data_IF_180937768918
#
_entry.id   IF_180937768918
#
_cell.length_a   1.000
_cell.length_b   1.000
_cell.length_c   1.000
_cell.angle_alpha   90.00
_cell.angle_beta   90.00
_cell.angle_gamma   90.00
#
_symmetry.space_group_name_H-M   'P 1'
#
loop_
_entity.id
_entity.type
_entity.pdbx_description
1 polymer ?
#
# COMPACT_ATOMS: atom_id res chain seq x y z
N UNK A 1 4.76 25.70 -35.62
CA UNK A 1 5.94 24.57 -35.74
C UNK A 1 5.48 23.66 -34.15
N UNK A 2 4.25 22.52 -34.03
CA UNK A 2 4.89 22.35 -33.25
C UNK A 2 5.02 20.91 -33.20
N UNK A 3 6.09 20.84 -31.60
CA UNK A 3 6.95 19.76 -31.49
C UNK A 3 5.44 18.74 -30.55
N UNK A 4 4.86 17.99 -30.89
CA UNK A 4 4.15 17.21 -29.78
C UNK A 4 4.82 16.15 -28.58
N UNK A 5 4.78 16.83 -27.93
CA UNK A 5 5.35 15.63 -26.25
C UNK A 5 4.06 14.90 -26.61
N UNK A 6 4.55 13.54 -26.03
CA UNK A 6 3.42 12.67 -26.17
C UNK A 6 2.89 12.64 -25.12
N UNK A 7 1.32 12.62 -24.70
CA UNK A 7 0.32 12.51 -23.30
C UNK A 7 0.92 11.20 -22.52
N UNK A 8 2.09 11.87 -21.85
CA UNK A 8 2.03 10.58 -20.65
C UNK A 8 0.78 10.44 -20.15
N UNK A 9 0.14 9.54 -20.04
CA UNK A 9 -1.66 9.06 -19.85
C UNK A 9 -0.56 8.26 -18.00
N UNK A 10 -0.68 8.96 -17.51
CA UNK A 10 -0.18 8.34 -15.92
C UNK A 10 -0.85 6.93 -16.13
N UNK A 11 -0.41 6.21 -16.02
CA UNK A 11 -1.34 4.50 -15.97
C UNK A 11 -1.83 4.58 -14.27
N UNK A 12 -2.47 4.36 -14.31
CA UNK A 12 -3.72 4.60 -12.85
C UNK A 12 -4.44 5.51 -12.68
N UNK A 13 -5.88 5.70 -12.91
CA UNK A 13 -6.92 6.46 -12.62
C UNK A 13 -6.65 7.34 -11.13
N UNK A 14 -6.28 8.90 -11.32
CA UNK A 14 -5.67 9.57 -9.94
C UNK A 14 -6.55 9.40 -8.77
N UNK A 15 -7.70 9.27 -9.45
CA UNK A 15 -8.56 8.39 -7.76
C UNK A 15 -8.17 6.97 -6.99
N UNK A 16 -7.83 6.17 -7.86
CA UNK A 16 -7.47 4.72 -7.38
C UNK A 16 -5.62 5.15 -6.68
N UNK A 17 -5.16 6.09 -7.11
CA UNK A 17 -3.55 6.06 -6.33
C UNK A 17 -4.27 6.75 -4.98
N UNK A 18 -5.26 7.75 -5.13
CA UNK A 18 -5.42 8.62 -3.84
C UNK A 18 -6.12 7.75 -2.87
N UNK A 19 -7.09 6.73 -3.10
CA UNK A 19 -7.54 5.72 -2.17
C UNK A 19 -6.50 4.98 -1.76
N UNK A 20 -5.71 4.85 -2.40
CA UNK A 20 -4.37 3.84 -1.92
C UNK A 20 -3.90 4.17 -0.56
N UNK A 21 -3.53 5.54 -0.92
CA UNK A 21 -2.62 6.90 -0.19
C UNK A 21 -3.22 6.39 1.15
N UNK A 22 -4.54 7.44 0.81
CA UNK A 22 -5.36 7.04 2.20
C UNK A 22 -5.39 5.49 2.96
N UNK A 23 -5.56 4.59 2.51
CA UNK A 23 -6.07 3.45 3.08
C UNK A 23 -4.23 3.02 3.54
N UNK A 24 -3.07 3.53 2.95
CA UNK A 24 -1.84 3.05 3.64
C UNK A 24 -1.96 4.19 4.83
N UNK A 25 -2.04 5.41 5.00
CA UNK A 25 -2.16 6.54 5.73
C UNK A 25 -2.86 5.74 7.24
N UNK A 26 -4.17 5.46 6.90
CA UNK A 26 -5.16 4.89 7.63
C UNK A 26 -4.09 3.63 8.55
N UNK A 27 -3.87 3.02 7.55
CA UNK A 27 -2.76 1.69 8.11
C UNK A 27 -1.95 2.11 9.02
N UNK A 28 -1.07 3.37 8.34
CA UNK A 28 -0.03 3.82 9.66
C UNK A 28 -0.30 4.11 10.83
N UNK A 29 -1.77 4.82 10.53
CA UNK A 29 -2.07 5.45 11.99
C UNK A 29 -2.96 4.31 13.20
N UNK A 30 -3.08 3.04 12.61
CA UNK A 30 -3.42 2.14 13.17
C UNK A 30 -2.23 1.10 13.59
N UNK A 31 -1.19 0.94 13.02
CA UNK A 31 0.15 0.80 13.31
C UNK A 31 0.60 1.83 14.31
N UNK A 32 0.15 3.13 14.47
CA UNK A 32 0.79 3.89 15.23
C UNK A 32 -0.07 4.09 17.05
N UNK A 33 -0.87 3.41 16.37
CA UNK A 33 -2.33 3.53 17.64
C UNK A 33 -2.29 1.95 18.20
N UNK A 34 -1.97 1.22 17.69
CA UNK A 34 -2.06 -0.80 18.31
C UNK A 34 -0.95 -0.51 19.44
N UNK A 35 -0.66 -0.04 20.52
CA UNK A 35 -0.34 -0.67 21.40
C UNK A 35 0.45 -1.49 22.32
N UNK A 36 -0.28 -2.85 20.86
CA UNK A 36 -0.12 -4.34 21.82
C UNK A 36 1.22 -4.63 20.69
N UNK A 37 1.40 -3.57 19.16
CA UNK A 37 2.48 -4.37 18.28
C UNK A 37 3.93 -4.17 19.01
N UNK A 38 4.52 -5.46 18.41
CA UNK A 38 5.83 -5.48 19.28
C UNK A 38 6.43 -4.10 18.37
N UNK A 39 7.56 -3.81 18.93
CA UNK A 39 8.74 -2.69 18.12
C UNK A 39 9.14 -2.97 17.23
N UNK A 40 9.23 -4.36 16.61
CA UNK A 40 9.84 -5.57 15.63
C UNK A 40 9.15 -5.31 14.45
N UNK A 41 7.16 -5.60 14.81
CA UNK A 41 6.49 -5.82 13.99
C UNK A 41 6.14 -4.67 13.55
N UNK A 42 5.88 -3.37 14.46
CA UNK A 42 5.44 -1.81 13.85
C UNK A 42 6.80 -1.42 13.05
N UNK A 43 7.66 -1.75 13.09
CA UNK A 43 9.12 -1.44 12.14
C UNK A 43 8.99 -2.20 10.73
N UNK A 44 8.88 -3.76 10.72
CA UNK A 44 8.42 -4.19 9.34
C UNK A 44 7.25 -3.58 8.64
N UNK A 45 5.72 -3.70 9.59
CA UNK A 45 4.75 -3.22 8.81
C UNK A 45 5.13 -1.75 8.17
N UNK A 46 5.74 -1.09 9.07
CA UNK A 46 6.30 0.48 8.78
C UNK A 46 7.05 0.42 7.41
N UNK A 47 7.96 -0.07 7.27
CA UNK A 47 9.05 -0.76 6.35
C UNK A 47 8.05 -0.92 5.06
N UNK A 48 7.08 -2.22 5.32
CA UNK A 48 6.28 -2.89 3.75
C UNK A 48 5.38 -1.43 3.33
N UNK A 49 4.98 -0.47 4.06
CA UNK A 49 4.20 0.94 3.80
C UNK A 49 4.92 2.33 2.87
N UNK A 50 6.14 2.04 3.55
CA UNK A 50 7.16 2.89 3.02
C UNK A 50 7.59 2.50 1.94
N UNK A 51 8.04 1.45 1.48
CA UNK A 51 8.35 0.56 -0.12
C UNK A 51 7.47 0.53 -0.83
N UNK A 52 5.50 0.66 -1.00
CA UNK A 52 4.57 0.49 -1.68
C UNK A 52 5.08 2.04 -2.01
N UNK A 53 4.85 2.89 -0.91
CA UNK A 53 4.22 4.37 -1.42
C UNK A 53 5.67 5.05 -2.12
N UNK A 54 7.05 4.44 -2.12
CA UNK A 54 8.04 4.86 -2.82
C UNK A 54 7.92 3.81 -4.50
N UNK A 55 7.28 2.31 -4.44
CA UNK A 55 7.15 1.66 -5.65
C UNK A 55 6.29 2.53 -6.47
N UNK A 56 5.14 2.55 -5.59
CA UNK A 56 4.30 3.46 -6.51
C UNK A 56 4.34 5.21 -7.21
N UNK A 57 5.23 5.83 -6.39
CA UNK A 57 5.74 6.96 -7.20
C UNK A 57 6.61 6.67 -7.89
N UNK A 58 7.43 5.56 -7.99
CA UNK A 58 8.10 5.32 -9.03
C UNK A 58 7.64 4.87 -10.63
N UNK A 59 6.32 4.88 -10.51
CA UNK A 59 5.40 3.84 -11.90
C UNK A 59 6.05 2.65 -12.17
N UNK A 60 8.02 2.08 -11.89
CA UNK A 60 7.98 0.89 -11.91
C UNK A 60 7.95 0.21 -10.68
N UNK A 61 7.47 -0.57 -10.35
CA UNK A 61 7.33 -2.08 -9.32
C UNK A 61 6.15 -2.93 -9.48
N UNK A 62 6.07 -4.06 -9.84
CA UNK A 62 5.70 -5.23 -9.68
C UNK A 62 4.38 -5.18 -8.02
N UNK A 63 3.54 -4.66 -8.02
CA UNK A 63 2.68 -3.97 -7.08
C UNK A 63 2.11 -5.14 -6.10
N UNK A 64 1.69 -6.24 -7.15
CA UNK A 64 1.69 -7.90 -6.68
C UNK A 64 3.10 -8.46 -5.38
N UNK A 65 3.42 -7.80 -5.73
CA UNK A 65 4.74 -8.40 -4.83
C UNK A 65 5.35 -7.72 -3.32
N UNK A 66 4.40 -6.61 -3.64
CA UNK A 66 4.32 -5.66 -2.42
C UNK A 66 3.47 -5.70 -1.76
N UNK A 67 2.04 -5.93 -2.13
CA UNK A 67 0.93 -6.32 -1.96
C UNK A 67 1.11 -8.02 -1.12
N UNK A 68 1.76 -8.95 -1.82
CA UNK A 68 2.14 -10.24 -1.11
C UNK A 68 2.92 -9.84 0.42
N UNK A 69 3.52 -9.57 -0.23
CA UNK A 69 4.68 -9.19 1.16
C UNK A 69 4.21 -8.41 2.44
N UNK A 70 3.18 -7.60 2.32
CA UNK A 70 2.01 -6.90 3.47
C UNK A 70 0.97 -7.82 4.11
N UNK A 71 0.40 -8.36 3.33
CA UNK A 71 -0.59 -9.31 3.10
C UNK A 71 0.50 -10.96 4.21
N UNK A 72 1.30 -10.82 3.68
CA UNK A 72 2.09 -12.49 4.57
C UNK A 72 2.81 -11.68 5.56
N UNK A 73 3.00 -10.35 5.73
CA UNK A 73 3.31 -9.67 7.13
C UNK A 73 2.17 -9.79 7.89
N UNK A 74 0.56 -9.17 7.42
CA UNK A 74 -0.77 -9.04 8.56
C UNK A 74 -1.08 -10.23 9.07
N UNK A 75 -0.84 -11.52 7.97
CA UNK A 75 -1.38 -12.80 7.91
C UNK A 75 -1.45 -13.14 9.85
N UNK A 76 -0.01 -12.89 10.49
CA UNK A 76 0.72 -13.36 11.80
C UNK A 76 -0.10 -12.73 12.62
N UNK A 77 -1.10 -11.28 12.71
CA UNK A 77 -1.60 -11.09 13.39
C UNK A 77 -3.04 -10.38 12.94
N UNK A 78 -3.84 -11.06 12.09
CA UNK A 78 -5.17 -11.59 11.76
C UNK A 78 -5.73 -11.52 13.02
N UNK A 79 -5.35 -12.44 13.54
CA UNK A 79 -6.11 -13.05 15.12
C UNK A 79 -6.19 -11.86 15.84
N UNK A 80 -5.16 -10.88 16.31
CA UNK A 80 -4.92 -9.59 17.49
C UNK A 80 -5.50 -8.93 17.20
N UNK A 81 -5.11 -8.47 15.40
CA UNK A 81 -5.32 -6.92 14.67
C UNK A 81 -6.47 -7.07 13.34
N UNK A 82 -7.73 -7.35 13.92
CA UNK A 82 -8.44 -7.59 12.74
C UNK A 82 -8.70 -5.96 11.47
N UNK A 83 -8.55 -4.94 12.47
CA UNK A 83 -8.73 -3.47 12.11
C UNK A 83 -7.49 -3.71 10.95
N UNK A 84 -6.08 -3.76 11.35
CA UNK A 84 -5.24 -3.78 10.13
C UNK A 84 -5.28 -4.66 9.45
N UNK A 85 -5.71 -5.96 9.53
CA UNK A 85 -6.14 -7.09 8.25
C UNK A 85 -6.91 -6.27 7.07
N UNK A 86 -7.86 -5.70 7.55
CA UNK A 86 -8.72 -4.70 7.02
C UNK A 86 -8.65 -4.05 6.27
N UNK A 87 -8.06 -3.26 6.58
CA UNK A 87 -6.74 -2.14 5.77
C UNK A 87 -6.34 -3.08 5.05
N UNK A 88 -5.03 -3.61 4.96
CA UNK A 88 -4.10 -4.21 4.13
C UNK A 88 -4.99 -5.36 3.16
N UNK A 89 -6.13 -5.88 3.47
CA UNK A 89 -6.93 -6.55 2.29
C UNK A 89 -7.31 -5.31 1.55
N UNK A 90 -8.12 -4.19 2.11
CA UNK A 90 -8.25 -2.67 1.26
C UNK A 90 -7.03 -2.57 0.08
N UNK A 91 -5.53 -2.35 0.54
CA UNK A 91 -4.81 -2.00 -0.32
C UNK A 91 -4.39 -2.97 -0.99
N UNK A 92 -4.26 -4.21 -0.86
CA UNK A 92 -4.12 -5.27 -1.84
C UNK A 92 -5.34 -5.70 -2.86
N UNK A 93 -6.81 -5.32 -2.22
CA UNK A 93 -7.59 -5.12 -3.65
C UNK A 93 -7.72 -3.74 -4.31
N UNK A 94 -7.08 -2.73 -3.54
CA UNK A 94 -6.68 -1.60 -4.57
C UNK A 94 -5.40 -1.94 -5.52
N UNK A 95 -4.65 -2.44 -5.20
CA UNK A 95 -3.50 -3.09 -6.30
C UNK A 95 -4.24 -3.86 -7.48
N UNK A 96 -4.84 -4.66 -6.83
CA UNK A 96 -5.61 -6.19 -7.68
C UNK A 96 -6.33 -5.58 -8.78
N UNK A 97 -7.06 -4.22 -8.58
CA UNK A 97 -8.01 -3.66 -9.57
C UNK A 97 -7.12 -2.74 -10.55
N UNK A 98 -5.94 -2.10 -9.93
CA UNK A 98 -5.39 -1.65 -11.27
C UNK A 98 -4.47 -2.37 -11.83
N UNK A 99 -4.46 -4.00 -11.47
CA UNK A 99 -4.27 -4.43 -12.64
C UNK A 99 -2.33 -4.52 -12.81
N UNK A 100 -2.11 -4.88 -11.48
CA UNK A 100 -0.48 -4.42 -11.11
C UNK A 100 0.04 -5.24 -9.84
#
# INVERSE_FOLDING_TARGET
MEAGLPPFTPIGSPKMRTELEKTLDDLHHQLESAATLDQDQRARLRQAVTEIRQSLDREDVSSQTLASRLREATEQFQAEHPSLTNSVGRVADILSQMGI
#
